data_IF_171461566325
#
_entry.id   IF_171461566325
#
_cell.length_a   1.000
_cell.length_b   1.000
_cell.length_c   1.000
_cell.angle_alpha   90.00
_cell.angle_beta   90.00
_cell.angle_gamma   90.00
#
_symmetry.space_group_name_H-M   'P 1'
#
loop_
_entity.id
_entity.type
_entity.pdbx_description
1 polymer ?
#
# COMPACT_ATOMS: atom_id res chain seq x y z
N UNK A 1 37.44 23.38 13.99
CA UNK A 1 37.75 22.79 12.80
C UNK A 1 36.34 22.04 12.72
N UNK A 2 35.57 22.26 12.00
CA UNK A 2 34.08 21.43 12.00
C UNK A 2 34.64 20.16 10.75
N UNK A 3 34.89 19.21 11.48
CA UNK A 3 34.90 17.47 11.27
C UNK A 3 33.89 17.23 9.80
N UNK A 4 34.18 17.19 8.97
CA UNK A 4 32.92 17.18 7.50
C UNK A 4 32.78 15.58 7.46
N UNK A 5 31.55 15.71 7.85
CA UNK A 5 30.95 14.19 8.69
C UNK A 5 30.37 13.63 6.34
N UNK A 6 31.26 12.69 5.90
CA UNK A 6 31.00 11.96 4.89
C UNK A 6 30.43 10.56 5.03
N UNK A 7 29.98 10.24 4.59
CA UNK A 7 29.20 9.31 4.20
C UNK A 7 30.04 7.62 3.45
N UNK A 8 29.82 6.03 3.36
CA UNK A 8 30.87 6.14 2.54
C UNK A 8 30.88 6.12 1.07
N UNK A 9 30.04 7.03 0.40
CA UNK A 9 30.23 7.36 -0.71
C UNK A 9 30.84 9.08 -0.72
N UNK A 10 31.35 9.59 0.07
CA UNK A 10 31.89 10.56 0.27
C UNK A 10 30.86 12.03 0.02
N UNK A 11 29.90 11.57 0.46
CA UNK A 11 29.01 12.56 0.72
C UNK A 11 28.36 13.65 1.91
N UNK A 12 28.33 14.60 1.72
CA UNK A 12 27.67 15.46 2.96
C UNK A 12 26.50 14.97 3.97
N UNK A 13 27.06 13.93 5.12
CA UNK A 13 25.89 13.57 5.94
C UNK A 13 25.04 14.59 6.48
N UNK A 14 24.01 14.28 6.53
CA UNK A 14 23.15 15.27 6.95
C UNK A 14 23.51 14.47 8.55
N UNK A 15 23.36 15.74 10.04
CA UNK A 15 23.69 15.33 11.21
C UNK A 15 22.30 14.55 11.74
N UNK A 16 21.35 14.59 11.22
CA UNK A 16 20.12 14.04 11.28
C UNK A 16 19.96 12.34 11.35
N UNK A 17 20.69 12.07 10.64
CA UNK A 17 21.04 10.64 10.10
C UNK A 17 22.07 9.95 11.45
N UNK A 18 23.05 10.91 12.17
CA UNK A 18 23.76 10.38 13.06
C UNK A 18 23.01 9.55 14.04
N UNK A 19 23.61 8.34 15.19
CA UNK A 19 23.15 7.55 16.19
C UNK A 19 23.24 8.77 17.44
N UNK A 20 22.14 8.90 17.88
CA UNK A 20 21.86 10.15 19.16
C UNK A 20 21.56 11.59 18.34
N UNK A 21 21.08 11.70 17.70
CA UNK A 21 20.79 13.24 17.06
C UNK A 21 19.41 13.75 17.68
N UNK A 22 18.55 12.88 17.53
CA UNK A 22 17.22 13.04 17.91
C UNK A 22 17.57 12.20 19.36
N UNK A 23 18.13 11.70 20.49
CA UNK A 23 17.95 11.63 21.67
C UNK A 23 17.75 12.65 22.79
N UNK A 24 16.51 12.26 23.52
CA UNK A 24 16.02 13.35 24.21
C UNK A 24 14.98 14.11 23.47
N UNK A 25 15.15 14.54 21.88
CA UNK A 25 14.01 15.11 21.34
C UNK A 25 13.10 14.30 21.08
N UNK A 26 11.67 15.18 21.72
CA UNK A 26 10.49 14.33 21.10
C UNK A 26 10.48 14.59 19.56
N UNK A 27 9.87 13.53 18.90
CA UNK A 27 10.03 13.85 17.48
C UNK A 27 9.05 14.32 17.29
N UNK A 28 9.45 15.61 16.10
CA UNK A 28 8.84 16.81 15.53
C UNK A 28 6.99 16.75 15.51
N UNK A 29 6.57 15.89 15.78
CA UNK A 29 5.10 15.28 15.36
C UNK A 29 4.74 14.68 16.34
N UNK A 30 5.13 14.65 17.45
CA UNK A 30 4.58 14.31 19.13
C UNK A 30 3.39 15.18 19.85
N UNK A 31 2.13 14.79 19.38
CA UNK A 31 1.07 15.45 19.83
C UNK A 31 0.22 15.94 18.74
N UNK A 32 1.05 16.03 17.73
CA UNK A 32 0.37 16.46 16.10
C UNK A 32 -0.19 15.27 15.51
N UNK A 33 -1.69 14.99 15.73
CA UNK A 33 -2.55 14.22 15.25
C UNK A 33 -2.97 15.54 13.88
N UNK A 34 -2.27 15.17 12.97
CA UNK A 34 -2.96 15.70 11.21
C UNK A 34 -3.94 14.67 11.05
N UNK A 35 -5.41 15.60 11.23
CA UNK A 35 -6.66 15.25 10.91
C UNK A 35 -5.92 14.19 9.40
N UNK A 36 -6.68 12.97 9.21
CA UNK A 36 -6.48 12.11 8.41
C UNK A 36 -7.42 12.43 7.04
N UNK A 37 -6.46 12.68 6.35
CA UNK A 37 -7.09 12.88 5.07
C UNK A 37 -6.70 11.83 3.64
N UNK A 38 -7.78 10.93 3.39
CA UNK A 38 -7.45 10.02 2.85
C UNK A 38 -8.18 10.65 1.29
N UNK A 39 -7.46 10.09 0.57
CA UNK A 39 -8.05 9.88 -0.75
C UNK A 39 -8.93 9.85 -1.15
N UNK A 40 -9.90 10.87 -1.67
CA UNK A 40 -11.94 10.70 -2.06
C UNK A 40 -11.62 9.91 -3.03
N UNK A 41 -12.71 9.36 -3.09
CA UNK A 41 -13.07 7.74 -4.05
C UNK A 41 -12.46 8.55 -5.76
N UNK A 42 -12.99 9.64 -6.00
CA UNK A 42 -12.87 10.74 -7.20
C UNK A 42 -11.65 10.43 -7.52
N UNK A 43 -10.66 10.89 -6.42
CA UNK A 43 -9.05 10.98 -6.93
C UNK A 43 -8.80 9.37 -6.86
N UNK A 44 -8.90 8.74 -6.40
CA UNK A 44 -8.45 7.52 -6.29
C UNK A 44 -9.42 6.77 -7.88
N UNK A 45 -10.01 6.85 -8.22
CA UNK A 45 -10.47 6.60 -9.44
C UNK A 45 -9.95 7.44 -10.85
N UNK A 46 -9.71 8.66 -10.71
CA UNK A 46 -8.83 9.78 -11.17
C UNK A 46 -6.90 8.90 -11.34
N UNK A 47 -6.64 8.13 -10.53
CA UNK A 47 -5.16 7.71 -10.22
C UNK A 47 -5.38 7.12 -11.36
N UNK A 48 -6.42 5.76 -11.21
CA UNK A 48 -6.73 4.47 -11.54
C UNK A 48 -7.22 4.53 -13.32
N UNK A 49 -7.83 5.82 -13.76
CA UNK A 49 -8.08 5.89 -14.82
C UNK A 49 -6.24 6.15 -15.77
N UNK A 50 -5.56 7.18 -14.62
CA UNK A 50 -4.32 7.99 -14.90
C UNK A 50 -2.91 6.38 -15.35
N UNK A 51 -3.54 5.94 -14.54
CA UNK A 51 -2.19 4.63 -14.73
C UNK A 51 -2.77 3.60 -16.24
N UNK A 52 -3.77 4.11 -16.61
CA UNK A 52 -3.84 3.34 -18.41
C UNK A 52 -4.56 2.08 -18.20
N UNK A 53 -3.97 1.10 -19.16
CA UNK A 53 -4.88 0.09 -19.71
C UNK A 53 -3.78 -0.73 -20.00
N UNK A 54 -2.37 -0.39 -20.55
CA UNK A 54 -1.40 -1.40 -20.61
C UNK A 54 -1.19 -2.17 -19.63
N UNK A 55 -0.03 -3.11 -19.59
CA UNK A 55 0.32 -4.45 -18.32
C UNK A 55 0.94 -3.43 -17.57
N UNK A 56 1.50 -2.41 -17.29
CA UNK A 56 1.76 -1.70 -16.13
C UNK A 56 0.66 -0.94 -15.63
N UNK A 57 0.03 -0.04 -16.61
CA UNK A 57 -1.08 0.44 -15.70
C UNK A 57 -2.42 -0.35 -15.21
N UNK A 58 -2.52 -1.83 -15.40
CA UNK A 58 -3.18 -2.78 -14.75
C UNK A 58 -2.68 -3.25 -13.58
N UNK A 59 -1.57 -3.75 -13.48
CA UNK A 59 -0.50 -3.80 -12.57
C UNK A 59 -0.95 -3.17 -11.17
N UNK A 60 -0.66 -1.50 -11.88
CA UNK A 60 -0.82 -0.45 -10.54
C UNK A 60 -2.28 -0.31 -10.01
N UNK A 61 -3.32 -0.49 -11.27
CA UNK A 61 -4.78 -0.72 -10.77
C UNK A 61 -5.19 -1.82 -10.12
N UNK A 62 -4.31 -3.02 -9.53
CA UNK A 62 -4.64 -3.64 -9.30
C UNK A 62 -4.39 -3.69 -7.53
N UNK A 63 -2.70 -2.95 -7.59
CA UNK A 63 -1.94 -2.90 -6.29
C UNK A 63 -3.29 -1.43 -5.54
N UNK A 64 -3.76 -1.07 -6.19
CA UNK A 64 -4.43 0.25 -5.60
C UNK A 64 -5.80 -0.33 -5.33
N UNK A 65 -6.33 -1.26 -6.01
CA UNK A 65 -7.92 -2.44 -5.55
C UNK A 65 -7.54 -3.07 -4.30
N UNK A 66 -6.41 -3.94 -3.94
CA UNK A 66 -5.71 -4.40 -3.21
C UNK A 66 -5.59 -3.84 -2.02
N UNK A 67 -4.90 -2.37 -2.02
CA UNK A 67 -4.56 -1.59 -0.95
C UNK A 67 -6.17 -0.74 -0.26
N UNK A 68 -7.03 -0.71 -1.65
CA UNK A 68 -8.61 0.26 -1.08
C UNK A 68 -9.19 -0.65 -0.72
N UNK A 69 -9.70 -1.78 -1.52
CA UNK A 69 -10.67 -2.48 -1.45
C UNK A 69 -11.06 -3.74 -0.39
N UNK A 70 -9.48 -4.30 -0.08
CA UNK A 70 -9.35 -5.20 0.96
C UNK A 70 -7.95 -4.75 2.22
N UNK A 71 -7.52 -3.54 1.80
CA UNK A 71 -7.34 -2.94 3.22
C UNK A 71 -5.94 -3.09 3.50
N UNK A 72 -5.05 -3.75 2.38
CA UNK A 72 -4.34 -4.73 3.19
C UNK A 72 -2.89 -3.35 3.35
N UNK A 73 -1.91 -4.37 4.05
CA UNK A 73 -0.61 -3.32 4.08
C UNK A 73 0.30 -3.52 3.02
N UNK A 74 1.02 -2.30 2.04
CA UNK A 74 1.92 -2.54 1.39
C UNK A 74 2.85 -3.96 1.18
N UNK A 75 3.56 -4.27 2.13
CA UNK A 75 4.01 -5.34 2.63
C UNK A 75 3.32 -6.61 2.30
N UNK A 76 1.73 -6.70 2.46
CA UNK A 76 1.39 -7.80 2.53
C UNK A 76 0.61 -7.82 1.23
N UNK A 77 0.42 -6.86 0.49
CA UNK A 77 -0.18 -6.80 -0.91
C UNK A 77 0.75 -7.05 -1.24
N UNK A 78 1.80 -6.88 -1.65
CA UNK A 78 3.28 -7.24 -2.62
C UNK A 78 3.84 -8.40 -2.25
N UNK A 79 3.68 -9.16 -1.23
CA UNK A 79 3.52 -10.83 -1.03
C UNK A 79 2.58 -11.71 -1.17
N UNK A 80 1.09 -10.80 -1.65
CA UNK A 80 0.52 -11.75 -2.59
C UNK A 80 0.94 -12.75 -3.77
N UNK A 81 0.94 -13.90 -3.41
CA UNK A 81 0.82 -15.03 -5.37
C UNK A 81 -0.77 -15.24 -5.49
N UNK A 82 -1.05 -15.28 -6.37
CA UNK A 82 -2.40 -16.21 -7.05
C UNK A 82 -3.39 -17.13 -5.72
N UNK A 83 -2.78 -18.24 -5.58
CA UNK A 83 -3.03 -19.51 -4.37
C UNK A 83 -3.03 -18.18 -3.36
N UNK A 84 -3.39 -17.04 -2.94
CA UNK A 84 -3.87 -16.54 -2.06
C UNK A 84 -5.52 -16.06 -1.88
N UNK A 85 -5.53 -15.77 -3.87
CA UNK A 85 -6.75 -15.54 -3.78
C UNK A 85 -7.92 -16.62 -4.01
N UNK A 86 -9.21 -16.00 -2.99
CA UNK A 86 -10.20 -17.32 -2.85
C UNK A 86 -11.44 -16.65 -3.65
N UNK A 87 -11.22 -16.31 -4.78
CA UNK A 87 -12.57 -15.82 -5.97
C UNK A 87 -13.81 -15.94 -5.53
N UNK A 88 -13.54 -17.34 -5.35
CA UNK A 88 -15.60 -17.96 -4.89
C UNK A 88 -16.11 -17.41 -3.30
N UNK A 89 -15.01 -17.42 -2.25
CA UNK A 89 -15.01 -16.72 -1.01
C UNK A 89 -15.09 -15.28 -1.25
N UNK A 90 -14.65 -14.62 -2.35
CA UNK A 90 -14.50 -12.62 -2.09
C UNK A 90 -13.34 -12.71 -1.14
N UNK A 91 -12.13 -13.72 -0.76
CA UNK A 91 -11.47 -13.64 -0.09
C UNK A 91 -10.16 -13.61 -0.38
N UNK A 92 -9.38 -12.93 0.25
CA UNK A 92 -7.38 -13.07 0.01
C UNK A 92 -7.03 -13.07 1.59
N UNK A 93 -5.74 -14.46 1.24
CA UNK A 93 -5.07 -14.86 2.50
C UNK A 93 -3.61 -14.25 2.45
N UNK A 94 -3.96 -13.01 3.97
CA UNK A 94 -2.27 -12.46 3.95
C UNK A 94 -1.62 -13.23 4.91
N UNK A 95 -0.23 -14.42 4.41
CA UNK A 95 -0.12 -15.15 4.88
C UNK A 95 0.78 -14.77 6.30
N UNK A 96 1.43 -13.59 5.86
CA UNK A 96 2.12 -12.71 7.19
C UNK A 96 1.87 -11.50 7.25
N UNK A 97 1.03 -11.74 8.27
CA UNK A 97 0.26 -9.77 8.74
C UNK A 97 1.17 -9.55 10.06
N UNK A 98 1.19 -8.45 10.69
CA UNK A 98 1.80 -8.24 11.84
C UNK A 98 1.79 -9.22 13.09
N UNK A 99 2.88 -8.99 13.41
CA UNK A 99 3.19 -10.38 14.27
C UNK A 99 3.28 -11.73 13.83
N UNK A 100 3.18 -11.83 12.25
CA UNK A 100 3.73 -13.04 12.03
C UNK A 100 2.43 -13.82 11.75
N UNK A 101 1.33 -13.61 12.31
CA UNK A 101 -0.33 -14.11 12.19
C UNK A 101 -0.93 -13.97 10.72
N UNK A 102 -1.73 -15.23 10.48
CA UNK A 102 -2.14 -15.27 9.15
C UNK A 102 -3.70 -14.61 9.22
N UNK A 103 -4.10 -14.24 8.31
CA UNK A 103 -5.54 -13.89 8.29
C UNK A 103 -6.61 -13.93 6.83
N UNK A 104 -7.84 -14.04 6.66
CA UNK A 104 -8.49 -13.69 5.64
C UNK A 104 -8.48 -12.45 5.76
N UNK A 105 -8.80 -12.01 4.70
CA UNK A 105 -9.96 -10.40 4.12
C UNK A 105 -10.34 -10.55 2.85
N UNK A 106 -11.86 -9.95 3.56
CA UNK A 106 -12.87 -9.85 2.10
C UNK A 106 -12.14 -8.87 1.54
N UNK A 107 -12.91 -8.84 0.25
CA UNK A 107 -12.68 -8.23 -0.71
C UNK A 107 -14.20 -8.23 -1.27
N UNK A 108 -15.06 -6.87 -1.78
CA UNK A 108 -16.43 -6.59 -1.85
C UNK A 108 -15.90 -7.01 -4.15
N UNK A 109 -17.22 -7.36 -4.58
CA UNK A 109 -17.89 -7.48 -5.92
C UNK A 109 -16.83 -6.79 -6.94
N UNK A 110 -17.17 -5.44 -6.56
CA UNK A 110 -16.34 -3.86 -7.43
C UNK A 110 -14.78 -4.19 -7.24
N UNK A 111 -14.47 -4.55 -6.30
CA UNK A 111 -12.66 -4.88 -6.33
C UNK A 111 -12.19 -6.24 -6.83
N UNK A 112 -13.00 -7.18 -6.84
CA UNK A 112 -12.41 -7.97 -7.31
C UNK A 112 -12.64 -8.01 -9.07
N UNK A 113 -13.76 -7.32 -9.30
CA UNK A 113 -13.91 -7.23 -10.86
C UNK A 113 -12.79 -6.26 -11.34
N UNK A 114 -12.54 -5.13 -10.60
CA UNK A 114 -11.17 -4.49 -11.31
C UNK A 114 -10.17 -4.99 -11.61
N UNK A 115 -10.03 -6.03 -10.52
CA UNK A 115 -8.80 -6.89 -10.15
C UNK A 115 -8.40 -7.68 -11.11
N UNK A 116 -9.43 -8.21 -11.84
CA UNK A 116 -9.79 -9.29 -12.72
C UNK A 116 -9.15 -8.91 -14.48
N UNK A 117 -8.86 -7.83 -14.73
CA UNK A 117 -8.22 -7.26 -15.69
C UNK A 117 -6.69 -6.77 -15.34
N UNK A 118 -6.42 -7.52 -14.19
CA UNK A 118 -4.96 -7.81 -13.73
C UNK A 118 -4.91 -9.35 -14.19
N UNK A 119 -5.50 -9.93 -13.28
CA UNK A 119 -5.31 -11.53 -13.53
C UNK A 119 -5.42 -12.54 -14.49
N UNK A 120 -6.15 -11.88 -15.32
CA UNK A 120 -5.64 -12.31 -17.09
C UNK A 120 -4.89 -12.08 -17.81
N UNK A 121 -3.91 -10.55 -17.39
CA UNK A 121 -3.01 -10.59 -18.14
C UNK A 121 -1.89 -12.02 -17.29
N UNK A 122 -1.77 -11.49 -15.96
CA UNK A 122 -0.99 -12.35 -14.71
C UNK A 122 -0.79 -13.94 -15.33
N UNK A 123 -1.72 -14.74 -16.05
CA UNK A 123 -1.35 -16.02 -16.55
C UNK A 123 -0.20 -15.92 -17.23
N UNK A 124 -0.14 -14.91 -18.01
CA UNK A 124 1.02 -15.06 -19.19
C UNK A 124 2.69 -14.11 -18.64
N UNK A 125 2.45 -14.44 -17.39
CA UNK A 125 4.13 -14.00 -16.82
C UNK A 125 3.94 -14.95 -15.87
N UNK A 126 5.52 -15.19 -15.63
CA UNK A 126 6.30 -15.90 -14.82
C UNK A 126 5.57 -16.05 -13.67
N UNK A 127 5.38 -17.44 -13.21
CA UNK A 127 4.98 -17.80 -11.86
C UNK A 127 5.71 -17.61 -10.60
N UNK A 128 4.86 -16.60 -9.71
CA UNK A 128 5.36 -16.08 -8.60
C UNK A 128 4.57 -15.24 -8.00
N UNK A 129 5.41 -13.96 -7.04
CA UNK A 129 4.26 -12.89 -7.03
C UNK A 129 2.84 -12.52 -7.66
N UNK A 130 1.62 -11.93 -7.22
CA UNK A 130 0.86 -11.53 -7.90
C UNK A 130 1.42 -10.08 -8.51
N UNK A 131 1.89 -9.37 -7.64
CA UNK A 131 2.56 -7.88 -8.29
C UNK A 131 4.39 -8.22 -8.54
N UNK A 132 4.58 -8.54 -9.63
CA UNK A 132 5.88 -8.53 -9.93
C UNK A 132 6.24 -7.73 -10.69
N UNK A 133 7.77 -7.54 -11.16
CA UNK A 133 8.69 -6.73 -12.13
C UNK A 133 7.95 -7.21 -13.24
N UNK A 134 7.58 -6.70 -14.49
CA UNK A 134 7.25 -6.57 -15.49
C UNK A 134 8.14 -6.65 -16.87
N UNK A 135 9.54 -6.42 -16.55
CA UNK A 135 10.49 -6.38 -17.40
C UNK A 135 11.90 -6.48 -17.19
N UNK A 136 13.00 -6.71 -18.01
CA UNK A 136 14.72 -6.60 -17.65
C UNK A 136 14.72 -8.23 -17.05
N UNK A 137 15.90 -8.28 -16.56
CA UNK A 137 16.54 -9.44 -15.73
C UNK A 137 16.22 -9.73 -14.61
N UNK A 138 15.11 -9.16 -14.18
CA UNK A 138 14.16 -9.50 -12.63
C UNK A 138 13.03 -9.65 -12.70
N UNK A 139 12.18 -10.26 -14.15
CA UNK A 139 10.99 -10.07 -14.50
C UNK A 139 10.43 -11.20 -14.21
N UNK A 140 9.59 -11.37 -13.36
CA UNK A 140 8.68 -12.04 -12.34
C UNK A 140 9.26 -11.78 -10.95
N UNK A 141 10.02 -11.72 -10.56
CA UNK A 141 10.41 -11.18 -9.25
C UNK A 141 9.66 -10.55 -8.13
N UNK A 142 9.13 -10.10 -7.08
CA UNK A 142 8.49 -9.58 -6.33
C UNK A 142 8.51 -7.74 -7.04
N UNK A 143 7.72 -7.16 -7.27
CA UNK A 143 7.74 -5.77 -7.31
C UNK A 143 8.27 -4.88 -6.00
N UNK A 144 9.23 -4.29 -5.99
CA UNK A 144 9.93 -3.68 -4.39
C UNK A 144 8.78 -2.57 -4.54
N UNK A 145 8.64 -2.28 -3.22
CA UNK A 145 7.85 -1.61 -2.45
C UNK A 145 8.39 0.18 -2.87
N UNK A 146 9.87 0.35 -2.81
CA UNK A 146 10.65 1.22 -3.26
C UNK A 146 9.50 2.38 -4.53
N UNK A 147 9.79 0.83 -5.76
CA UNK A 147 8.83 0.64 -7.19
C UNK A 147 8.02 1.30 -7.27
N UNK A 148 6.76 0.72 -6.50
CA UNK A 148 5.51 0.63 -6.03
C UNK A 148 4.70 1.84 -5.48
N UNK A 149 5.35 2.22 -4.77
CA UNK A 149 5.36 3.74 -3.85
C UNK A 149 5.87 4.94 -4.54
N UNK A 150 6.63 4.76 -5.70
CA UNK A 150 7.22 5.84 -6.91
C UNK A 150 6.26 6.01 -7.48
N UNK A 151 5.65 4.49 -8.49
CA UNK A 151 4.87 5.29 -9.24
C UNK A 151 3.36 5.49 -8.82
N UNK A 152 3.20 4.67 -7.83
CA UNK A 152 1.36 5.33 -7.34
C UNK A 152 1.27 7.10 -6.86
N UNK A 153 2.85 7.67 -6.39
CA UNK A 153 2.82 9.12 -6.56
C UNK A 153 3.13 9.86 -7.89
N UNK A 154 3.81 9.22 -8.48
CA UNK A 154 3.88 10.04 -9.95
C UNK A 154 2.54 9.83 -10.72
N UNK A 155 1.63 8.44 -10.87
CA UNK A 155 0.45 8.51 -11.79
C UNK A 155 -0.63 9.35 -10.61
N UNK A 156 -0.41 9.35 -9.15
CA UNK A 156 -1.31 10.22 -8.66
C UNK A 156 -0.87 11.82 -9.13
N UNK A 157 0.61 12.10 -9.60
CA UNK A 157 0.81 13.66 -9.45
C UNK A 157 0.13 13.99 -10.95
N UNK A 158 0.42 12.74 -11.56
CA UNK A 158 -0.15 13.08 -13.38
C UNK A 158 -1.81 12.90 -13.29
N UNK A 159 -2.28 12.66 -12.41
CA UNK A 159 -3.56 12.67 -12.35
C UNK A 159 -4.39 13.95 -12.07
N UNK A 160 -3.44 14.73 -11.17
CA UNK A 160 -4.14 16.25 -10.80
C UNK A 160 -4.21 16.13 -9.31
N UNK A 161 -3.42 14.98 -8.53
CA UNK A 161 -4.17 14.71 -7.18
C UNK A 161 -2.91 15.72 -6.55
N UNK A 162 -3.10 16.49 -5.69
CA UNK A 162 -2.11 17.15 -5.18
C UNK A 162 -2.18 16.55 -3.74
N UNK A 163 -2.92 16.20 -3.11
CA UNK A 163 -2.51 15.42 -2.11
C UNK A 163 -1.79 13.98 -1.79
N UNK A 164 -1.41 13.88 -0.61
CA UNK A 164 -0.39 12.52 -0.62
C UNK A 164 -1.35 11.41 -0.78
N UNK A 165 -1.16 10.82 -1.96
CA UNK A 165 -1.66 9.43 -2.97
C UNK A 165 -0.64 8.71 -1.96
N UNK A 166 -0.31 7.19 -1.16
CA UNK A 166 0.09 6.49 -0.73
C UNK A 166 -0.35 5.20 -0.05
N UNK A 167 0.10 4.22 -0.12
CA UNK A 167 -0.48 3.02 0.28
C UNK A 167 -1.12 2.64 1.56
N UNK A 168 -0.51 3.72 2.62
CA UNK A 168 -1.21 3.69 3.79
C UNK A 168 -2.47 4.69 3.98
N UNK A 169 -2.98 5.39 2.90
CA UNK A 169 -3.62 6.51 2.73
C UNK A 169 -5.17 5.35 1.87
N UNK A 170 -4.85 5.14 0.65
CA UNK A 170 -5.79 4.23 0.54
C UNK A 170 -6.43 3.00 1.55
N UNK A 171 -5.61 2.16 2.05
CA UNK A 171 -5.71 1.66 3.46
C UNK A 171 -6.43 2.70 4.43
N UNK A 172 -6.33 3.41 4.04
CA UNK A 172 -7.05 4.40 5.70
C UNK A 172 -8.03 4.98 4.73
N UNK A 173 -8.62 5.15 3.85
CA UNK A 173 -9.40 5.64 2.68
C UNK A 173 -11.09 4.12 2.88
N UNK A 174 -10.02 2.82 2.78
CA UNK A 174 -10.84 1.48 3.29
C UNK A 174 -11.51 2.20 4.27
N UNK A 175 -10.86 2.22 5.42
CA UNK A 175 -11.57 2.22 7.13
C UNK A 175 -12.09 3.16 7.05
N UNK A 176 -12.04 4.64 6.22
CA UNK A 176 -13.41 5.36 6.61
C UNK A 176 -14.40 5.20 5.61
N UNK A 177 -14.16 4.14 4.95
CA UNK A 177 -15.54 3.95 4.10
C UNK A 177 -16.43 2.73 5.02
N UNK A 178 -15.75 2.21 5.25
CA UNK A 178 -16.15 0.61 6.30
C UNK A 178 -16.67 1.85 7.48
N UNK A 179 -16.51 2.56 8.25
CA UNK A 179 -16.84 3.34 8.98
C UNK A 179 -18.06 4.08 8.76
N UNK A 180 -18.51 4.70 7.71
CA UNK A 180 -19.06 5.21 6.98
C UNK A 180 -20.46 4.83 6.75
N UNK A 181 -20.61 3.12 6.24
CA UNK A 181 -20.86 2.12 6.01
C UNK A 181 -21.51 1.32 7.55
N UNK A 182 -21.13 1.85 8.24
CA UNK A 182 -21.43 1.64 9.96
C UNK A 182 -20.90 0.02 9.90
N UNK A 183 -20.15 -0.35 9.72
CA UNK A 183 -19.40 -1.75 9.96
C UNK A 183 -18.81 -1.31 11.38
N UNK A 184 -19.18 -2.48 12.34
CA UNK A 184 -18.54 -2.22 13.50
C UNK A 184 -17.02 -2.10 13.85
N UNK A 185 -16.41 -1.16 14.74
CA UNK A 185 -15.27 -0.95 14.45
C UNK A 185 -14.34 -2.38 14.82
N UNK A 186 -15.10 -3.51 15.78
CA UNK A 186 -14.00 -4.45 16.01
C UNK A 186 -14.06 -5.22 14.72
N UNK A 187 -14.73 -5.46 13.92
CA UNK A 187 -14.94 -5.42 12.51
C UNK A 187 -13.62 -5.11 11.70
N UNK A 188 -13.61 -3.66 11.61
CA UNK A 188 -12.55 -2.69 10.75
C UNK A 188 -10.99 -3.35 11.08
N UNK A 189 -10.99 -3.37 12.69
CA UNK A 189 -9.51 -3.83 13.37
C UNK A 189 -9.27 -4.86 13.00
N UNK A 190 -9.90 -6.11 13.03
CA UNK A 190 -10.18 -7.50 12.11
C UNK A 190 -9.71 -7.75 10.82
N UNK A 191 -10.41 -6.68 9.85
CA UNK A 191 -9.92 -7.08 8.54
C UNK A 191 -8.70 -5.92 8.38
N UNK A 192 -8.34 -5.75 9.23
CA UNK A 192 -6.96 -4.29 9.09
C UNK A 192 -6.00 -5.17 9.76
N UNK A 193 -6.45 -5.64 10.99
CA UNK A 193 -5.26 -6.67 11.48
C UNK A 193 -4.43 -6.08 12.10
N UNK A 194 -5.50 -5.37 13.13
CA UNK A 194 -4.81 -4.34 14.42
C UNK A 194 -4.81 -5.70 15.21
N UNK A 195 -4.21 -5.92 15.93
CA UNK A 195 -3.45 -6.86 17.45
C UNK A 195 -3.81 -6.13 18.90
N UNK A 196 -4.29 -4.93 18.64
CA UNK A 196 -4.26 -3.81 19.96
C UNK A 196 -5.41 -3.03 19.70
N UNK A 197 -6.42 -3.04 20.15
CA UNK A 197 -7.46 -2.14 20.52
C UNK A 197 -7.61 -0.73 20.70
N UNK A 198 -6.42 -0.55 20.46
CA UNK A 198 -6.14 0.73 21.52
C UNK A 198 -5.84 2.07 20.63
N UNK A 199 -5.26 1.80 19.45
CA UNK A 199 -4.57 2.78 18.18
C UNK A 199 -5.86 3.02 17.46
N UNK A 200 -7.27 3.06 16.95
CA UNK A 200 -8.03 3.87 16.53
C UNK A 200 -9.08 4.90 17.07
N UNK A 201 -8.43 5.80 17.35
CA UNK A 201 -9.06 7.08 17.29
C UNK A 201 -9.54 7.31 15.83
N UNK A 202 -10.85 6.98 15.17
CA UNK A 202 -11.40 7.75 14.13
C UNK A 202 -11.71 9.26 14.23
#
# INVERSE_FOLDING_TARGET
>A
MSEMLLDRAGRRRSPATMPGFHAGRPPRNKGLRYPADPPKVEEIVAVMRMAGDDTHGRRLRGLIVVLWRAGLRIQEALALAEADLDYRRGALLVRRGKGGRRREVGMDTWGWDELQSWLELRVGLPVGPLFCVLNGRTRGRQWSTAAARAELRRTAAAAGVRRRFAPHQLRHAHAVEMAREGVPLVVIQRQLGHSNLGITSV
#
